data_IF_491446097878
#
_entry.id   IF_491446097878
#
_cell.length_a   1.000
_cell.length_b   1.000
_cell.length_c   1.000
_cell.angle_alpha   90.00
_cell.angle_beta   90.00
_cell.angle_gamma   90.00
#
_symmetry.space_group_name_H-M   'P 1'
#
loop_
_entity.id
_entity.type
_entity.pdbx_description
1 polymer ?
#
# COMPACT_ATOMS: atom_id res chain seq x y z
N UNK A 1 22.28 24.12 -21.21
CA UNK A 1 21.46 24.25 -20.40
C UNK A 1 21.99 22.83 -20.01
N UNK A 2 21.92 22.92 -18.80
CA UNK A 2 22.21 21.20 -18.15
C UNK A 2 21.30 20.76 -17.32
N UNK A 3 20.04 19.45 -18.31
CA UNK A 3 19.02 18.59 -17.35
C UNK A 3 19.50 17.92 -16.06
N UNK A 4 19.04 18.69 -14.83
CA UNK A 4 19.46 18.06 -13.80
C UNK A 4 18.43 16.33 -13.89
N UNK A 5 19.05 15.51 -14.10
CA UNK A 5 18.26 13.99 -14.24
C UNK A 5 17.61 13.92 -12.85
N UNK A 6 16.33 14.41 -12.53
CA UNK A 6 15.67 14.52 -10.94
C UNK A 6 15.44 12.36 -10.82
N UNK A 7 15.36 12.28 -9.91
CA UNK A 7 14.96 10.59 -9.43
C UNK A 7 13.56 10.44 -9.61
N UNK A 8 12.99 10.36 -10.76
CA UNK A 8 11.57 9.65 -10.30
C UNK A 8 11.50 8.89 -9.66
N UNK A 9 10.90 8.73 -8.74
CA UNK A 9 10.18 7.74 -8.23
C UNK A 9 8.94 7.36 -8.72
N UNK A 10 8.55 6.28 -9.71
CA UNK A 10 7.25 6.32 -9.95
C UNK A 10 6.06 6.39 -8.88
N UNK A 11 4.72 7.07 -9.52
CA UNK A 11 3.95 7.16 -8.16
C UNK A 11 3.31 5.63 -7.29
N UNK A 12 3.86 4.90 -8.04
CA UNK A 12 3.04 3.45 -7.83
C UNK A 12 4.47 3.09 -6.36
N UNK A 13 5.51 3.56 -6.51
CA UNK A 13 6.32 3.37 -5.77
C UNK A 13 6.05 3.98 -4.06
N UNK A 14 5.70 5.03 -4.33
CA UNK A 14 4.93 6.30 -3.17
C UNK A 14 3.85 5.26 -2.69
N UNK A 15 2.67 5.41 -3.01
CA UNK A 15 1.67 4.91 -2.49
C UNK A 15 2.47 3.19 -1.90
N UNK A 16 2.87 2.53 -2.34
CA UNK A 16 3.53 0.94 -1.96
C UNK A 16 4.03 1.23 -0.78
N UNK A 17 5.07 2.24 -0.74
CA UNK A 17 6.07 2.83 0.39
C UNK A 17 4.74 3.47 1.92
N UNK A 18 4.09 4.08 1.42
CA UNK A 18 2.40 4.01 2.28
C UNK A 18 1.42 2.93 2.84
N UNK A 19 1.85 2.00 1.65
CA UNK A 19 1.13 0.99 2.53
C UNK A 19 2.10 0.03 3.92
N UNK A 20 3.42 0.49 3.02
CA UNK A 20 4.15 -0.33 4.06
C UNK A 20 4.15 0.30 5.76
N UNK A 21 4.30 1.73 5.25
CA UNK A 21 3.97 2.74 6.52
C UNK A 21 2.89 2.30 7.38
N UNK A 22 1.73 1.97 6.86
CA UNK A 22 0.64 1.81 7.11
C UNK A 22 0.41 0.28 7.73
N UNK A 23 0.80 -0.80 7.33
CA UNK A 23 1.22 -1.97 7.99
C UNK A 23 1.86 -2.34 9.44
N UNK A 24 2.75 -1.20 9.38
CA UNK A 24 3.80 -1.16 10.55
C UNK A 24 2.72 -0.29 11.37
N UNK A 25 2.28 0.51 11.18
CA UNK A 25 1.58 1.57 12.40
C UNK A 25 0.08 0.32 12.84
N UNK A 26 -0.46 -0.17 11.53
CA UNK A 26 -1.65 -0.91 12.07
C UNK A 26 -0.91 -2.18 13.36
N UNK A 27 -0.01 -2.50 13.21
CA UNK A 27 0.28 -3.69 14.37
C UNK A 27 0.84 -3.11 15.68
N UNK A 28 1.25 -1.51 15.16
CA UNK A 28 1.42 -1.04 16.47
C UNK A 28 0.37 -0.64 17.26
N UNK A 29 -0.42 0.05 16.69
CA UNK A 29 -1.69 0.64 16.81
C UNK A 29 -2.73 -0.25 17.63
N UNK A 30 -2.56 -1.31 17.20
CA UNK A 30 -4.02 -2.43 17.02
C UNK A 30 -3.45 -3.60 17.42
N UNK A 31 -2.67 -4.22 18.38
CA UNK A 31 -1.93 -5.68 18.17
C UNK A 31 -2.54 -6.56 18.44
N UNK A 32 -3.95 -6.75 18.86
CA UNK A 32 -5.03 -7.91 18.94
C UNK A 32 -5.61 -7.76 17.94
N UNK A 33 -5.48 -7.13 16.40
CA UNK A 33 -5.91 -7.39 15.48
C UNK A 33 -6.19 -8.50 14.86
N UNK A 34 -5.09 -8.58 14.81
CA UNK A 34 -4.58 -10.25 13.69
C UNK A 34 -4.84 -11.26 14.89
N UNK A 35 -5.55 -11.43 16.05
CA UNK A 35 -6.05 -11.97 16.80
C UNK A 35 -7.44 -12.45 16.69
N UNK A 36 -7.69 -11.44 16.85
CA UNK A 36 -9.26 -11.35 16.90
C UNK A 36 -9.89 -10.70 15.27
N UNK A 37 -9.07 -10.11 14.33
CA UNK A 37 -9.86 -10.68 12.84
C UNK A 37 -8.93 -11.41 12.06
N UNK A 38 -9.52 -11.87 10.93
CA UNK A 38 -9.08 -13.20 10.28
C UNK A 38 -8.08 -11.97 9.01
N UNK A 39 -8.49 -10.89 8.92
CA UNK A 39 -8.24 -9.98 7.54
C UNK A 39 -8.22 -8.79 7.69
N UNK A 40 -7.52 -8.08 7.19
CA UNK A 40 -7.74 -6.51 6.94
C UNK A 40 -8.42 -6.62 5.84
N UNK A 41 -9.28 -5.55 5.76
CA UNK A 41 -10.31 -5.14 4.51
C UNK A 41 -9.80 -3.88 3.70
N UNK A 42 -8.69 -3.16 3.15
CA UNK A 42 -8.95 -2.07 2.74
C UNK A 42 -9.58 -1.72 1.34
N UNK A 43 -10.31 -0.36 1.81
CA UNK A 43 -11.21 0.68 0.81
C UNK A 43 -10.63 1.63 0.35
N UNK A 44 -10.17 1.54 -1.19
CA UNK A 44 -9.57 2.84 -1.88
C UNK A 44 -10.30 2.70 -3.05
N UNK A 45 -9.89 4.09 -3.69
CA UNK A 45 -10.61 4.53 -4.87
C UNK A 45 -9.05 3.56 -6.17
N UNK A 46 -10.17 3.19 -7.32
CA UNK A 46 -9.28 3.20 -8.84
C UNK A 46 -8.47 3.51 -9.08
N UNK A 47 -7.17 4.30 -8.49
CA UNK A 47 -6.34 5.83 -9.41
C UNK A 47 -5.58 4.64 -9.62
N UNK A 48 -4.80 4.70 -10.55
CA UNK A 48 -3.52 3.76 -11.98
C UNK A 48 -2.64 3.78 -10.93
N UNK A 49 -2.39 4.87 -9.94
CA UNK A 49 -0.92 3.90 -8.62
C UNK A 49 -1.29 2.84 -7.87
N UNK A 50 -2.74 2.78 -7.52
CA UNK A 50 -3.60 1.85 -6.86
C UNK A 50 -3.85 0.97 -7.26
N UNK A 51 -3.96 0.51 -8.25
CA UNK A 51 -3.71 -0.72 -9.11
C UNK A 51 -2.48 -1.32 -9.96
N UNK A 52 -1.79 -0.42 -9.58
CA UNK A 52 -0.65 -0.74 -10.03
C UNK A 52 0.05 -1.95 -10.43
N UNK A 53 0.96 -2.57 -10.46
CA UNK A 53 1.51 -4.22 -10.84
C UNK A 53 2.12 -4.10 -9.25
N UNK A 54 3.00 -3.58 -8.80
CA UNK A 54 4.23 -3.33 -7.75
C UNK A 54 2.91 -3.46 -6.24
N UNK A 55 2.22 -2.04 -6.39
CA UNK A 55 1.30 -2.10 -5.25
C UNK A 55 0.30 -3.68 -4.64
N UNK A 56 -0.65 -3.97 -6.59
CA UNK A 56 -1.11 -4.93 -6.37
C UNK A 56 -0.56 -6.12 -5.45
N UNK A 57 0.94 -6.52 -6.33
CA UNK A 57 1.73 -7.73 -5.32
C UNK A 57 1.86 -7.38 -4.02
N UNK A 58 2.43 -6.05 -3.49
CA UNK A 58 2.72 -5.77 -2.02
C UNK A 58 1.18 -5.89 -1.18
N UNK A 59 0.32 -5.67 -1.50
CA UNK A 59 -1.24 -6.24 -1.36
C UNK A 59 -1.67 -7.59 -0.79
N UNK A 60 -1.30 -8.00 -1.77
CA UNK A 60 -1.41 -10.04 -1.50
C UNK A 60 -0.16 -10.23 -0.73
N UNK A 61 1.17 -9.87 -0.72
CA UNK A 61 2.12 -9.99 0.42
C UNK A 61 1.21 -10.12 1.85
N UNK A 62 0.70 -9.12 1.69
CA UNK A 62 -0.18 -8.80 3.45
C UNK A 62 -0.92 -9.61 3.64
N UNK A 63 -1.54 -10.27 2.64
CA UNK A 63 -2.90 -10.58 2.69
C UNK A 63 -4.21 -10.12 3.03
N UNK A 64 -4.54 -8.61 2.52
CA UNK A 64 -5.31 -8.09 3.10
C UNK A 64 -6.48 -8.07 2.09
N UNK A 65 -7.60 -8.06 1.88
CA UNK A 65 -9.12 -7.51 1.04
C UNK A 65 -9.09 -6.54 0.71
N UNK A 66 -9.47 -6.50 -0.94
CA UNK A 66 -9.25 -4.76 -1.50
C UNK A 66 -10.81 -4.67 -2.24
N UNK A 67 -11.18 -3.48 -1.55
CA UNK A 67 -12.36 -3.08 -2.31
C UNK A 67 -12.10 -1.63 -3.07
N UNK A 68 -12.42 -1.77 -4.31
CA UNK A 68 -12.54 -0.03 -4.99
C UNK A 68 -13.63 0.30 -5.28
N UNK A 69 -13.52 1.70 -4.77
CA UNK A 69 -14.61 2.52 -4.82
C UNK A 69 -14.04 3.56 -6.07
#
# INVERSE_FOLDING_TARGET
MSQKQGHWVPYELRYRLQLMHLSRALKEKRPLYAQRHDKVILLHDNARPHVAKPVKTYLETLKWEVHLT
#
